data_IF_615098526192
#
_entry.id   IF_615098526192
#
_cell.length_a   1.000
_cell.length_b   1.000
_cell.length_c   1.000
_cell.angle_alpha   90.00
_cell.angle_beta   90.00
_cell.angle_gamma   90.00
#
_symmetry.space_group_name_H-M   'P 1'
#
loop_
_entity.id
_entity.type
_entity.pdbx_description
1 polymer ?
#
# COMPACT_ATOMS: atom_id res chain seq x y z
N UNK A 1 10.84 12.02 -3.52
CA UNK A 1 10.56 12.80 -1.97
C UNK A 1 10.86 14.02 -1.98
N UNK A 2 11.33 15.41 -2.91
CA UNK A 2 11.66 16.41 -2.20
C UNK A 2 9.93 17.01 -2.76
N UNK A 3 9.97 16.83 -3.96
CA UNK A 3 8.75 18.02 -4.55
C UNK A 3 7.11 17.42 -3.72
N UNK A 4 6.99 15.81 -3.23
CA UNK A 4 5.71 15.74 -2.68
C UNK A 4 5.00 16.90 -1.42
N UNK A 5 5.32 17.12 -0.35
CA UNK A 5 4.97 17.96 0.08
C UNK A 5 4.50 19.55 -0.11
N UNK A 6 5.59 19.60 -1.38
CA UNK A 6 5.38 21.07 -1.97
C UNK A 6 4.21 20.79 -2.99
N UNK A 7 3.49 19.39 -3.62
CA UNK A 7 2.35 19.22 -4.31
C UNK A 7 1.13 19.06 -3.53
N UNK A 8 1.24 18.61 -2.57
CA UNK A 8 0.40 18.33 -1.14
C UNK A 8 0.03 20.23 -1.00
N UNK A 9 1.24 20.62 -0.41
CA UNK A 9 1.11 22.15 -0.03
C UNK A 9 -0.23 23.03 -1.29
N UNK A 10 0.57 22.94 -2.70
CA UNK A 10 -0.41 23.74 -3.35
C UNK A 10 -1.53 22.92 -4.29
N UNK A 11 -1.98 21.51 -3.82
CA UNK A 11 -3.23 20.98 -4.08
C UNK A 11 -2.81 19.83 -5.76
N UNK A 12 -1.46 20.00 -6.23
CA UNK A 12 -0.89 19.46 -7.41
C UNK A 12 -0.86 18.32 -7.31
N UNK A 13 -0.74 17.88 -6.39
CA UNK A 13 -0.46 16.22 -5.43
C UNK A 13 -1.84 15.16 -6.00
N UNK A 14 -3.24 15.68 -6.24
CA UNK A 14 -4.27 14.73 -7.09
C UNK A 14 -4.26 14.44 -8.40
N UNK A 15 -3.56 15.66 -9.36
CA UNK A 15 -3.06 15.45 -10.60
C UNK A 15 -2.03 14.90 -11.18
N UNK A 16 -0.96 14.74 -9.79
CA UNK A 16 -0.21 13.99 -10.27
C UNK A 16 -0.40 12.55 -9.79
N UNK A 17 -1.28 11.91 -8.79
CA UNK A 17 -1.95 10.77 -8.80
C UNK A 17 -2.74 10.44 -9.59
N UNK A 18 -3.61 11.26 -10.13
CA UNK A 18 -4.43 10.76 -11.36
C UNK A 18 -3.73 10.42 -12.79
N UNK A 19 -2.72 10.81 -12.75
CA UNK A 19 -1.00 10.64 -13.77
C UNK A 19 -0.49 9.14 -13.58
N UNK A 20 -0.71 9.35 -12.58
CA UNK A 20 0.26 7.59 -12.16
C UNK A 20 -0.96 6.77 -12.27
N UNK A 21 -1.84 6.73 -11.63
CA UNK A 21 -2.91 5.87 -11.73
C UNK A 21 -3.10 5.44 -13.39
N UNK A 22 -3.63 6.77 -14.21
CA UNK A 22 -3.90 6.19 -15.47
C UNK A 22 -2.73 5.84 -16.24
N UNK A 23 -1.64 5.90 -15.83
CA UNK A 23 -0.34 4.86 -16.41
C UNK A 23 -0.16 3.77 -16.16
N UNK A 24 -0.45 3.69 -14.41
CA UNK A 24 -0.35 2.16 -14.23
C UNK A 24 -1.29 1.27 -15.21
N UNK A 25 -2.66 1.96 -15.18
CA UNK A 25 -4.02 1.07 -15.99
C UNK A 25 -3.47 0.98 -16.91
N UNK A 26 -2.93 2.02 -18.02
CA UNK A 26 -2.14 1.63 -19.22
C UNK A 26 -1.68 1.02 -19.76
N UNK A 27 -0.13 0.29 -18.13
CA UNK A 27 1.08 -0.48 -18.69
C UNK A 27 0.27 -1.74 -18.04
N UNK A 28 -0.37 -1.62 -17.19
CA UNK A 28 -1.39 -3.39 -16.88
C UNK A 28 -2.29 -3.92 -18.05
N UNK A 29 -2.68 -2.86 -18.90
CA UNK A 29 -3.61 -3.23 -20.15
C UNK A 29 -2.26 -4.02 -21.11
N UNK A 30 -1.39 -2.98 -20.99
CA UNK A 30 -0.72 -3.30 -22.60
C UNK A 30 0.23 -4.70 -21.81
N UNK A 31 0.32 -4.91 -20.67
CA UNK A 31 0.91 -6.60 -20.16
C UNK A 31 0.07 -7.54 -20.32
N UNK A 32 -1.03 -7.25 -20.39
CA UNK A 32 -2.04 -8.23 -20.31
C UNK A 32 -2.72 -8.63 -21.70
N UNK A 33 -2.44 -7.77 -22.70
CA UNK A 33 -2.22 -7.65 -24.31
C UNK A 33 -1.39 -8.65 -24.96
N UNK A 34 -0.06 -8.22 -24.27
CA UNK A 34 1.16 -9.35 -24.34
C UNK A 34 1.44 -10.30 -23.98
N UNK A 35 0.26 -10.84 -23.12
CA UNK A 35 0.48 -12.39 -22.42
C UNK A 35 0.84 -12.62 -21.20
N UNK A 36 1.85 -11.40 -20.48
CA UNK A 36 2.20 -11.76 -19.46
C UNK A 36 1.50 -12.38 -18.13
N UNK A 37 1.04 -12.73 -17.40
CA UNK A 37 0.48 -13.18 -15.95
C UNK A 37 -0.21 -12.04 -15.48
N UNK A 38 -1.07 -11.62 -14.89
CA UNK A 38 -2.19 -10.52 -14.37
C UNK A 38 -1.61 -10.52 -13.09
N UNK A 39 -0.63 -9.45 -12.98
CA UNK A 39 -0.35 -9.10 -11.64
C UNK A 39 -0.87 -7.97 -11.39
N UNK A 40 -1.16 -7.86 -10.01
CA UNK A 40 -1.75 -6.52 -9.20
C UNK A 40 -0.74 -5.47 -9.39
N UNK A 41 -0.72 -4.20 -8.99
CA UNK A 41 0.27 -3.36 -8.98
C UNK A 41 -0.68 -2.44 -8.10
N UNK A 42 0.44 -1.82 -6.99
CA UNK A 42 0.18 -0.89 -5.95
C UNK A 42 0.19 0.61 -6.18
N UNK A 43 -0.85 1.70 -5.74
CA UNK A 43 -0.24 3.15 -6.45
C UNK A 43 -1.05 4.05 -4.77
N UNK A 44 -0.15 4.58 -4.70
CA UNK A 44 -0.03 5.72 -3.85
C UNK A 44 -1.81 6.54 -3.91
N UNK A 45 -2.62 6.83 -2.75
CA UNK A 45 -3.74 7.83 -3.11
C UNK A 45 -3.30 8.49 -1.50
N UNK A 46 -3.43 10.21 -1.68
CA UNK A 46 -3.22 10.78 -1.50
C UNK A 46 -3.71 11.47 -0.34
N UNK A 47 -3.81 12.00 0.70
CA UNK A 47 -4.87 12.20 1.27
C UNK A 47 -5.22 13.22 1.25
N UNK A 48 -4.85 14.64 0.21
CA UNK A 48 -6.02 15.00 -0.72
C UNK A 48 -7.49 14.40 -1.38
N UNK A 49 -7.25 13.11 -1.82
CA UNK A 49 -7.40 12.19 -2.77
C UNK A 49 -8.69 11.45 -2.05
N UNK A 50 -8.20 10.75 -0.80
CA UNK A 50 -9.26 9.76 -0.38
C UNK A 50 -10.24 10.61 0.36
N UNK A 51 -9.92 12.19 0.55
CA UNK A 51 -11.05 12.76 1.39
C UNK A 51 -12.02 13.24 0.11
N UNK A 52 -11.54 13.46 -1.12
CA UNK A 52 -12.61 13.64 -2.64
C UNK A 52 -13.50 13.39 -2.83
N UNK A 53 -14.90 13.66 -2.65
CA UNK A 53 -16.05 13.23 -2.61
C UNK A 53 -15.91 12.33 -4.14
N UNK A 54 -15.37 12.65 -5.21
CA UNK A 54 -15.59 11.53 -6.39
C UNK A 54 -14.44 10.60 -6.61
N UNK A 55 -13.83 10.51 -5.71
CA UNK A 55 -12.65 9.22 -5.60
C UNK A 55 -13.16 7.97 -6.28
N UNK A 56 -14.26 7.95 -5.97
CA UNK A 56 -14.75 6.17 -6.23
C UNK A 56 -14.92 5.97 -7.52
N UNK A 57 -15.58 7.29 -7.99
CA UNK A 57 -15.89 7.32 -9.45
C UNK A 57 -14.63 7.98 -10.44
N UNK A 58 -13.93 8.42 -10.24
CA UNK A 58 -12.25 8.84 -10.37
C UNK A 58 -11.66 7.85 -10.54
N UNK A 59 -11.70 6.46 -9.68
CA UNK A 59 -10.58 4.86 -9.41
C UNK A 59 -11.50 4.44 -10.75
N UNK A 60 -13.18 4.31 -10.49
CA UNK A 60 -13.78 3.07 -11.19
C UNK A 60 -13.85 3.47 -12.97
N UNK A 61 -13.70 5.01 -13.09
CA UNK A 61 -13.63 5.32 -14.96
C UNK A 61 -11.88 4.98 -15.13
N UNK A 62 -11.23 4.93 -14.29
CA UNK A 62 -10.13 5.04 -14.70
C UNK A 62 -9.45 3.28 -15.13
N UNK A 63 -9.57 2.68 -13.95
CA UNK A 63 -9.39 1.24 -14.14
C UNK A 63 -10.58 0.67 -15.27
N UNK A 64 -12.04 1.47 -15.51
CA UNK A 64 -12.72 0.86 -16.65
C UNK A 64 -11.89 1.05 -17.77
N UNK A 65 -11.65 2.38 -17.98
CA UNK A 65 -11.27 2.86 -19.58
C UNK A 65 -9.96 1.92 -20.19
N UNK A 66 -9.35 1.09 -19.33
CA UNK A 66 -8.41 0.26 -19.93
C UNK A 66 -9.28 -1.89 -19.71
N UNK A 67 -10.30 -1.54 -19.46
CA UNK A 67 -10.81 -2.71 -19.25
C UNK A 67 -10.66 -3.81 -18.12
N UNK A 68 -9.57 -2.89 -17.02
CA UNK A 68 -9.45 -3.73 -15.95
C UNK A 68 -10.34 -3.90 -15.14
N UNK A 69 -10.31 -4.98 -14.28
CA UNK A 69 -11.02 -4.96 -12.93
C UNK A 69 -10.57 -4.39 -11.99
N UNK A 70 -10.74 -3.99 -10.58
CA UNK A 70 -10.76 -2.77 -9.71
C UNK A 70 -9.36 -3.52 -8.56
N UNK A 71 -9.50 -5.13 -8.95
CA UNK A 71 -8.82 -5.74 -8.09
C UNK A 71 -7.37 -5.80 -8.32
N UNK A 72 -7.00 -5.50 -10.36
CA UNK A 72 -5.87 -5.23 -10.49
C UNK A 72 -4.88 -3.80 -10.16
N UNK A 73 -6.04 -2.57 -9.15
CA UNK A 73 -5.14 -1.59 -9.10
C UNK A 73 -5.53 -1.95 -7.21
N UNK A 74 -4.37 -1.85 -6.80
CA UNK A 74 -3.99 -1.78 -5.35
C UNK A 74 -4.03 -0.28 -4.91
N UNK A 75 -4.63 0.51 -3.79
CA UNK A 75 -4.96 1.51 -2.98
C UNK A 75 -3.74 1.36 -2.03
N UNK A 76 -2.74 1.80 -1.79
CA UNK A 76 -1.94 2.60 -1.04
C UNK A 76 -2.40 3.89 -0.21
N UNK A 77 -2.41 3.63 1.08
CA UNK A 77 -2.87 4.90 2.03
C UNK A 77 -2.20 4.84 3.72
N UNK A 78 -1.74 5.94 3.81
CA UNK A 78 -0.53 6.12 4.71
C UNK A 78 -1.44 6.08 6.24
N UNK A 79 -1.30 5.60 7.28
CA UNK A 79 -1.47 5.68 8.66
C UNK A 79 -1.95 7.11 8.96
N UNK A 80 -1.40 8.01 8.60
CA UNK A 80 -1.10 9.69 8.87
C UNK A 80 -3.04 9.91 8.20
N UNK A 81 -3.33 9.71 6.98
CA UNK A 81 -4.51 9.75 6.45
C UNK A 81 -5.90 9.58 7.80
N UNK A 82 -5.76 8.45 8.59
CA UNK A 82 -6.51 8.06 9.21
C UNK A 82 -7.17 9.02 10.32
N UNK A 83 -5.83 10.08 10.36
CA UNK A 83 -6.01 11.29 11.99
C UNK A 83 -6.86 12.26 11.87
N UNK A 84 -7.30 12.79 10.66
CA UNK A 84 -8.30 13.94 10.34
C UNK A 84 -10.09 13.59 10.41
N UNK A 85 -10.20 12.65 9.83
CA UNK A 85 -11.26 12.19 9.94
C UNK A 85 -11.42 10.50 10.09
N UNK A 86 -11.87 10.31 11.12
CA UNK A 86 -11.57 8.95 11.05
C UNK A 86 -12.93 8.42 10.62
N UNK A 87 -14.47 8.90 10.61
CA UNK A 87 -15.67 8.20 10.03
C UNK A 87 -15.05 8.61 8.52
N UNK A 88 -15.07 9.59 8.11
CA UNK A 88 -14.85 10.15 6.21
C UNK A 88 -14.12 8.71 5.99
N UNK A 89 -13.18 8.92 6.13
CA UNK A 89 -12.04 7.59 5.53
C UNK A 89 -12.24 6.07 5.32
N UNK A 90 -13.00 5.92 6.80
CA UNK A 90 -13.52 4.34 6.96
C UNK A 90 -15.01 4.29 5.77
N UNK A 91 -15.25 5.45 5.71
CA UNK A 91 -16.58 5.01 4.91
C UNK A 91 -16.34 4.93 3.19
N UNK A 92 -15.11 6.31 2.78
CA UNK A 92 -14.71 6.02 1.84
C UNK A 92 -14.03 4.87 0.72
N UNK A 93 -13.21 4.16 2.29
CA UNK A 93 -12.38 2.63 1.98
C UNK A 93 -13.11 1.79 2.01
N UNK A 94 -14.46 1.52 2.59
CA UNK A 94 -14.95 0.47 2.70
C UNK A 94 -16.07 0.41 1.25
N UNK A 95 -16.22 1.97 0.98
CA UNK A 95 -16.78 2.18 -0.59
C UNK A 95 -16.19 1.37 -1.76
N UNK A 96 -14.80 1.64 -1.48
CA UNK A 96 -13.64 1.70 -2.59
C UNK A 96 -13.67 -0.12 -2.51
N UNK A 97 -13.80 -1.03 -1.67
CA UNK A 97 -13.69 -1.96 -1.27
C UNK A 97 -14.95 -2.71 -2.09
N UNK A 98 -16.37 -2.29 -1.35
CA UNK A 98 -17.14 -2.82 -2.11
C UNK A 98 -17.08 -2.82 -3.63
N UNK A 99 -16.44 -1.69 -4.34
CA UNK A 99 -16.26 -1.87 -5.55
C UNK A 99 -15.33 -2.60 -6.53
N UNK A 100 -14.32 -3.43 -5.55
CA UNK A 100 -13.40 -4.14 -5.72
C UNK A 100 -12.17 -3.96 -5.90
N UNK A 101 -12.07 -2.62 -4.74
CA UNK A 101 -10.35 -2.53 -4.78
C UNK A 101 -9.71 -3.01 -3.89
N UNK A 102 -8.43 -3.82 -3.54
CA UNK A 102 -7.67 -4.40 -2.45
C UNK A 102 -7.17 -2.47 -2.03
N UNK A 103 -7.05 -2.43 -0.60
CA UNK A 103 -6.58 -1.44 0.43
C UNK A 103 -5.30 -2.06 0.76
N UNK A 104 -4.38 -1.06 0.87
CA UNK A 104 -3.50 -1.36 1.35
C UNK A 104 -3.18 -0.02 2.35
N UNK A 105 -2.68 -0.88 3.65
CA UNK A 105 -1.99 0.75 4.83
C UNK A 105 -1.01 0.25 4.86
N UNK A 106 -0.19 1.93 4.64
CA UNK A 106 1.23 1.69 4.02
C UNK A 106 1.95 2.61 5.02
N UNK A 107 3.25 2.32 5.32
CA UNK A 107 3.93 2.64 6.07
C UNK A 107 3.86 2.54 7.71
N UNK A 108 2.79 1.80 8.03
CA UNK A 108 2.23 1.25 9.78
C UNK A 108 3.53 0.81 10.35
N UNK A 109 3.98 1.96 11.32
CA UNK A 109 4.54 1.83 12.82
C UNK A 109 5.84 2.85 12.28
N UNK A 110 5.58 3.28 11.51
CA UNK A 110 6.34 4.81 11.44
C UNK A 110 5.64 6.03 12.47
N UNK A 111 5.03 5.96 13.15
CA UNK A 111 3.89 6.61 13.46
C UNK A 111 3.09 6.31 15.27
N UNK A 112 2.28 6.94 15.06
CA UNK A 112 1.74 6.69 16.53
C UNK A 112 0.31 5.41 16.39
N UNK A 113 0.74 4.57 15.42
CA UNK A 113 -0.11 3.26 15.16
C UNK A 113 -0.86 2.81 16.47
N UNK A 114 -2.17 2.70 16.52
CA UNK A 114 -3.08 2.55 17.26
C UNK A 114 -3.93 1.31 16.71
N UNK A 115 -3.65 0.54 17.10
CA UNK A 115 -4.68 -1.25 17.62
C UNK A 115 -6.01 -0.67 17.31
N UNK A 116 -6.78 0.24 17.67
CA UNK A 116 -8.28 0.55 17.80
C UNK A 116 -7.84 0.92 15.84
N UNK A 117 -7.32 1.47 15.63
CA UNK A 117 -7.15 2.38 14.00
C UNK A 117 -7.58 0.88 12.90
N UNK A 118 -6.04 -0.09 13.26
CA UNK A 118 -6.32 -1.26 12.38
C UNK A 118 -7.48 -1.65 12.59
N UNK A 119 -8.44 -2.28 14.01
CA UNK A 119 -9.64 -2.83 14.03
C UNK A 119 -10.52 -2.11 13.71
N UNK A 120 -10.50 -0.61 12.97
CA UNK A 120 -11.59 0.06 12.39
C UNK A 120 -11.17 0.41 10.74
N UNK A 121 -10.64 0.36 10.66
CA UNK A 121 -9.93 0.54 9.15
C UNK A 121 -10.37 -0.72 7.93
N UNK A 122 -10.80 -1.17 7.08
CA UNK A 122 -11.38 -2.14 6.37
C UNK A 122 -10.37 -2.31 5.33
N UNK A 123 -9.47 -2.58 5.72
CA UNK A 123 -7.95 -3.08 4.73
C UNK A 123 -7.88 -4.15 4.70
N UNK A 124 -6.94 -5.03 3.78
CA UNK A 124 -6.76 -6.27 3.00
C UNK A 124 -5.17 -6.74 3.16
N UNK A 125 -4.55 -5.53 3.16
CA UNK A 125 -2.96 -5.72 3.10
C UNK A 125 -2.40 -4.21 4.36
N UNK A 126 -1.47 -5.11 4.93
CA UNK A 126 -0.82 -4.00 6.24
C UNK A 126 1.17 -4.31 5.52
N UNK A 127 1.38 -3.09 5.45
CA UNK A 127 2.60 -2.79 4.62
C UNK A 127 3.76 -2.27 6.40
N UNK A 128 4.50 -3.20 6.56
CA UNK A 128 5.09 -2.91 7.52
C UNK A 128 6.52 -2.10 7.12
N UNK A 129 6.70 -1.10 7.73
CA UNK A 129 7.79 -0.24 7.51
C UNK A 129 9.10 -0.77 7.87
N UNK A 130 10.13 -0.57 7.79
CA UNK A 130 11.76 -0.88 7.69
C UNK A 130 11.97 -0.43 9.11
N UNK A 131 11.68 0.29 9.70
CA UNK A 131 11.97 1.22 11.41
C UNK A 131 11.72 -0.37 12.08
N UNK A 132 10.57 -0.97 11.59
CA UNK A 132 9.61 -2.17 12.32
C UNK A 132 11.02 -3.39 12.40
N UNK A 133 11.28 -3.66 11.38
CA UNK A 133 12.58 -4.46 10.84
C UNK A 133 14.14 -4.33 11.16
N UNK A 134 14.23 -3.30 11.00
CA UNK A 134 15.40 -2.35 11.86
C UNK A 134 15.30 -2.49 13.44
N UNK A 135 15.05 -2.38 14.15
CA UNK A 135 14.46 -2.42 15.51
C UNK A 135 14.52 -3.38 16.11
N UNK A 136 13.90 -4.65 15.11
CA UNK A 136 14.04 -5.72 15.66
C UNK A 136 15.54 -7.10 15.53
N UNK A 137 15.80 -6.28 14.91
CA UNK A 137 17.65 -6.44 14.18
C UNK A 137 18.52 -6.34 15.69
N UNK A 138 18.12 -4.60 16.36
CA UNK A 138 19.47 -4.10 17.50
C UNK A 138 19.34 -4.69 18.86
N UNK A 139 17.83 -5.24 19.20
CA UNK A 139 17.74 -5.22 20.37
C UNK A 139 16.49 -6.42 20.64
N UNK A 140 17.21 -7.34 21.49
CA UNK A 140 16.48 -8.95 22.24
C UNK A 140 15.30 -8.63 22.78
N UNK A 141 14.60 -6.84 23.31
CA UNK A 141 13.44 -6.82 23.49
C UNK A 141 12.62 -6.74 22.60
N UNK A 142 12.91 -6.35 21.34
CA UNK A 142 12.26 -5.92 20.48
C UNK A 142 11.71 -7.01 19.60
N UNK A 143 12.29 -7.75 19.96
CA UNK A 143 11.75 -9.42 18.83
C UNK A 143 10.67 -10.07 18.82
N UNK A 144 9.95 -9.85 19.95
CA UNK A 144 8.17 -10.00 20.17
C UNK A 144 7.21 -9.04 19.66
N UNK A 145 7.60 -7.66 19.10
CA UNK A 145 6.63 -7.07 18.48
C UNK A 145 6.14 -7.43 17.21
N UNK A 146 6.99 -7.95 16.04
CA UNK A 146 7.39 -8.59 14.65
C UNK A 146 6.04 -9.22 14.84
N UNK A 147 6.48 -10.37 15.54
CA UNK A 147 5.49 -11.69 15.99
C UNK A 147 4.34 -11.76 16.22
N UNK A 148 4.00 -10.52 17.06
CA UNK A 148 2.59 -9.72 17.75
C UNK A 148 1.71 -9.07 16.59
N UNK A 149 2.70 -8.47 15.61
CA UNK A 149 1.80 -7.88 14.61
C UNK A 149 1.43 -8.83 13.72
N UNK A 150 2.40 -9.71 13.27
CA UNK A 150 2.22 -10.98 12.12
C UNK A 150 1.13 -12.24 12.99
N UNK A 151 0.74 -11.83 14.36
CA UNK A 151 -0.17 -12.99 14.38
C UNK A 151 -1.68 -12.05 14.36
N UNK A 152 -1.33 -10.66 14.84
CA UNK A 152 -2.54 -9.73 15.30
C UNK A 152 -3.00 -9.70 13.52
N UNK A 153 -2.11 -9.57 12.20
CA UNK A 153 -2.72 -9.50 11.13
C UNK A 153 -3.34 -10.83 10.75
N UNK A 154 -2.78 -12.01 11.03
CA UNK A 154 -3.32 -13.23 10.86
C UNK A 154 -4.65 -13.82 11.56
N UNK A 155 -4.90 -12.80 12.82
CA UNK A 155 -6.54 -12.77 13.26
C UNK A 155 -7.74 -12.02 12.65
N UNK A 156 -6.95 -10.75 12.14
CA UNK A 156 -7.61 -10.07 11.31
C UNK A 156 -7.91 -10.36 9.75
N UNK A 157 -6.94 -11.54 9.62
CA UNK A 157 -7.23 -12.02 7.83
C UNK A 157 -6.65 -10.78 6.83
N UNK A 158 -5.37 -10.11 7.54
CA UNK A 158 -4.48 -9.19 7.00
C UNK A 158 -3.34 -9.52 6.30
N UNK A 159 -3.23 -9.85 4.92
CA UNK A 159 -1.82 -10.08 4.00
C UNK A 159 -1.04 -9.03 4.57
N UNK A 160 0.43 -9.43 5.01
CA UNK A 160 1.34 -8.37 5.41
C UNK A 160 2.60 -8.62 3.81
N UNK A 161 2.99 -7.07 4.10
CA UNK A 161 4.10 -7.07 2.77
C UNK A 161 4.87 -6.36 4.13
N UNK A 162 6.14 -6.61 4.08
CA UNK A 162 7.41 -6.45 4.76
C UNK A 162 8.76 -5.32 3.57
N UNK A 163 8.47 -4.14 4.25
CA UNK A 163 9.25 -3.01 3.10
C UNK A 163 10.57 -3.09 3.24
N UNK A 164 11.06 -2.63 2.66
CA UNK A 164 12.78 -2.16 2.95
C UNK A 164 13.55 -3.37 3.14
N UNK A 165 13.74 -4.37 2.92
CA UNK A 165 14.10 -5.43 3.02
C UNK A 165 15.73 -5.41 2.11
N UNK A 166 16.97 -5.55 2.59
CA UNK A 166 17.89 -5.17 2.05
C UNK A 166 18.85 -6.39 2.07
N UNK A 167 18.92 -7.16 2.85
CA UNK A 167 19.52 -8.33 3.11
C UNK A 167 19.14 -9.34 3.29
N UNK A 168 19.79 -10.74 2.95
CA UNK A 168 19.43 -12.05 2.94
C UNK A 168 18.96 -12.36 4.96
N UNK A 169 19.58 -11.65 5.27
CA UNK A 169 18.89 -11.88 7.27
C UNK A 169 17.74 -11.94 7.87
N UNK A 170 17.54 -10.81 6.99
CA UNK A 170 16.18 -9.66 7.07
C UNK A 170 15.18 -10.66 6.87
N UNK A 171 15.94 -11.02 5.28
CA UNK A 171 14.63 -11.79 4.72
C UNK A 171 14.19 -13.32 5.07
N UNK A 172 15.14 -13.94 5.39
CA UNK A 172 15.31 -15.51 6.11
C UNK A 172 14.30 -15.27 7.17
N UNK A 173 14.95 -14.41 8.49
CA UNK A 173 14.32 -13.59 9.63
C UNK A 173 12.38 -13.27 9.33
N UNK A 174 12.22 -13.00 8.48
CA UNK A 174 10.53 -12.49 7.40
C UNK A 174 10.24 -14.13 7.39
N UNK A 175 10.94 -14.25 6.97
CA UNK A 175 10.32 -16.14 6.48
C UNK A 175 9.77 -17.02 7.74
N UNK A 176 10.68 -16.80 8.80
CA UNK A 176 10.37 -17.66 9.98
C UNK A 176 9.46 -16.98 10.93
N UNK A 177 8.85 -15.38 10.64
CA UNK A 177 7.84 -14.99 11.55
C UNK A 177 6.41 -15.33 10.44
N UNK A 178 6.37 -16.01 8.91
CA UNK A 178 5.27 -16.28 8.46
C UNK A 178 4.70 -15.04 7.49
N UNK A 179 5.44 -14.11 7.32
CA UNK A 179 5.57 -12.79 6.46
C UNK A 179 4.59 -13.16 5.11
N UNK A 180 3.86 -12.33 4.54
CA UNK A 180 3.03 -13.10 3.15
C UNK A 180 4.39 -12.61 1.81
N UNK A 181 4.47 -11.51 2.05
CA UNK A 181 5.36 -10.85 0.81
C UNK A 181 6.26 -10.24 1.67
N UNK A 182 7.42 -9.67 0.52
CA UNK A 182 8.61 -8.51 1.00
C UNK A 182 8.85 -7.40 -0.02
N UNK A 183 9.18 -6.66 0.15
CA UNK A 183 9.92 -5.60 -0.67
C UNK A 183 10.91 -4.85 -0.40
N UNK A 184 11.67 -4.68 -1.35
CA UNK A 184 13.36 -4.31 -0.84
C UNK A 184 14.38 -4.11 -1.67
N UNK A 185 15.24 -3.45 -1.57
CA UNK A 185 16.50 -3.42 -2.49
C UNK A 185 17.02 -5.37 -2.64
N UNK A 186 16.77 -5.67 -1.63
CA UNK A 186 17.43 -7.51 -1.65
C UNK A 186 16.84 -7.84 -3.11
N UNK A 187 16.07 -7.70 -3.33
CA UNK A 187 15.56 -8.12 -4.52
C UNK A 187 15.79 -6.92 -6.04
N UNK A 188 15.39 -5.99 -6.00
CA UNK A 188 15.76 -5.07 -7.21
C UNK A 188 15.76 -3.04 -6.30
N UNK A 189 15.91 -2.88 -7.20
CA UNK A 189 15.97 -1.22 -7.07
C UNK A 189 14.61 -0.64 -8.12
N UNK A 190 13.70 0.48 -7.21
CA UNK A 190 12.95 0.99 -8.41
C UNK A 190 13.59 1.47 -9.48
N UNK A 191 13.19 0.52 -10.93
CA UNK A 191 13.66 1.03 -11.96
C UNK A 191 12.51 1.24 -13.32
N UNK A 192 13.14 1.67 -14.14
CA UNK A 192 11.70 2.25 -15.32
C UNK A 192 11.28 1.20 -15.85
N UNK A 193 10.13 1.23 -16.11
CA UNK A 193 9.02 -0.02 -16.65
C UNK A 193 9.94 -0.63 -17.30
N UNK A 194 10.44 -0.02 -18.25
CA UNK A 194 11.08 -0.76 -19.34
C UNK A 194 11.69 -1.67 -19.07
N UNK A 195 12.13 -1.67 -17.97
CA UNK A 195 13.32 -2.92 -17.41
C UNK A 195 12.81 -3.76 -16.29
N UNK A 196 11.30 -3.82 -16.43
CA UNK A 196 10.32 -4.26 -15.83
C UNK A 196 9.99 -5.76 -15.81
N UNK A 197 9.94 -5.58 -17.71
CA UNK A 197 9.69 -6.86 -18.28
C UNK A 197 10.81 -7.91 -18.96
#
# INVERSE_FOLDING_TARGET
>A
AEFIPLFEKNGFITKLDQYVWDKTCCYLRRWDDEGYPPVPVSVNVSRADIYHADIADIMMRTVSKYGLTPSRLHLEITESAYTEDPGQIIETVSHLRELGFVIEMDDFGSGYSSLNMLNQMPIDILKLDMTFIRSETAKPADQGVLQFIMELARRMHLSVVAEGVETKEQLDRLGETGCDYVQGYYYEKPIPVEYYE
#
